data_IF_743185777836
#
_entry.id   IF_743185777836
#
_cell.length_a   1.000
_cell.length_b   1.000
_cell.length_c   1.000
_cell.angle_alpha   90.00
_cell.angle_beta   90.00
_cell.angle_gamma   90.00
#
_symmetry.space_group_name_H-M   'P 1'
#
loop_
_entity.id
_entity.type
_entity.pdbx_description
1 polymer ?
#
# COMPACT_ATOMS: atom_id res chain seq x y z
N UNK A 1 -10.20 6.99 13.76
CA UNK A 1 -9.76 5.94 13.75
C UNK A 1 -10.35 5.19 15.08
N UNK A 2 -10.25 4.53 15.36
CA UNK A 2 -10.54 3.43 16.52
C UNK A 2 -9.03 3.06 17.33
N UNK A 3 -8.80 3.60 18.68
CA UNK A 3 -7.41 3.34 19.45
C UNK A 3 -8.01 1.52 20.31
N UNK A 4 -6.95 1.09 20.27
CA UNK A 4 -7.53 -0.06 21.03
C UNK A 4 -6.80 0.14 22.30
N UNK A 5 -7.94 0.06 23.61
CA UNK A 5 -7.82 0.86 24.71
C UNK A 5 -6.79 -0.13 25.77
N UNK A 6 -6.02 -1.14 25.39
CA UNK A 6 -4.91 -1.82 26.35
C UNK A 6 -3.13 -1.01 25.63
N UNK A 7 -3.24 -1.15 24.19
CA UNK A 7 -2.05 -0.78 23.70
C UNK A 7 -1.77 0.91 22.97
N UNK A 8 -2.71 2.10 23.24
CA UNK A 8 -3.16 2.88 22.52
C UNK A 8 -2.94 2.81 20.59
N UNK A 9 -2.21 2.00 20.61
CA UNK A 9 -2.17 1.63 19.00
C UNK A 9 -3.71 2.08 18.58
N UNK A 10 -3.84 2.56 16.82
CA UNK A 10 -4.60 2.49 16.22
C UNK A 10 -5.46 0.92 16.36
N UNK A 11 -6.75 0.50 16.14
CA UNK A 11 -7.27 -0.58 16.09
C UNK A 11 -8.03 -0.79 14.93
N UNK A 12 -8.80 0.33 14.61
CA UNK A 12 -9.52 0.63 12.81
C UNK A 12 -8.67 1.80 12.44
N UNK A 13 -8.48 2.01 11.52
CA UNK A 13 -8.17 3.16 10.46
C UNK A 13 -9.25 3.63 9.11
N UNK A 14 -9.71 4.53 8.68
CA UNK A 14 -10.11 4.52 7.54
C UNK A 14 -10.00 6.15 7.09
N UNK A 15 -8.95 5.81 5.66
CA UNK A 15 -8.63 7.32 4.97
C UNK A 15 -9.30 7.73 4.30
N UNK A 16 -9.52 8.95 4.05
CA UNK A 16 -10.51 8.99 3.03
C UNK A 16 -9.17 10.25 1.81
N UNK A 17 -8.98 10.04 1.26
CA UNK A 17 -7.92 10.76 0.28
C UNK A 17 -9.07 11.58 -1.26
N UNK A 18 -8.75 12.91 -1.41
CA UNK A 18 -8.92 13.49 -2.69
C UNK A 18 -8.16 13.75 -3.40
N UNK A 19 -7.40 13.41 -4.57
CA UNK A 19 -6.52 14.15 -5.60
C UNK A 19 -7.35 14.96 -6.56
N UNK A 20 -6.61 15.63 -7.12
CA UNK A 20 -6.91 16.44 -8.12
C UNK A 20 -5.90 16.31 -9.28
N UNK A 21 -6.22 15.37 -10.54
CA UNK A 21 -5.28 15.25 -12.05
C UNK A 21 -5.83 16.22 -13.14
N UNK A 22 -5.44 17.06 -13.87
CA UNK A 22 -5.93 17.67 -14.74
C UNK A 22 -7.54 18.03 -14.85
N UNK A 23 -7.93 18.25 -13.61
CA UNK A 23 -8.97 18.97 -13.18
C UNK A 23 -10.04 17.84 -13.24
N UNK A 24 -9.94 16.71 -13.14
CA UNK A 24 -11.09 15.49 -12.14
C UNK A 24 -10.36 15.42 -11.11
N UNK A 25 -11.40 14.99 -10.14
CA UNK A 25 -11.54 14.59 -9.02
C UNK A 25 -11.73 13.15 -8.69
N UNK A 26 -10.43 12.71 -8.10
CA UNK A 26 -10.29 11.03 -7.71
C UNK A 26 -10.89 10.88 -6.52
N UNK A 27 -11.54 10.51 -5.90
CA UNK A 27 -11.33 9.92 -4.73
C UNK A 27 -11.36 8.18 -3.83
N UNK A 28 -10.39 8.19 -2.92
CA UNK A 28 -9.66 6.65 -2.91
C UNK A 28 -10.19 6.54 -0.90
N UNK A 29 -10.85 5.71 -0.79
CA UNK A 29 -10.84 5.28 0.92
C UNK A 29 -10.26 3.93 0.78
N UNK A 30 -9.34 3.73 2.13
CA UNK A 30 -9.02 2.66 2.54
C UNK A 30 -9.25 2.40 3.64
N UNK A 31 -9.41 1.20 4.46
CA UNK A 31 -9.94 0.88 5.53
C UNK A 31 -8.76 -0.26 6.07
N UNK A 32 -7.97 -0.52 7.32
CA UNK A 32 -7.05 -1.15 7.83
C UNK A 32 -7.50 -1.19 9.41
N UNK A 33 -8.02 -2.56 9.66
CA UNK A 33 -8.38 -3.14 11.01
C UNK A 33 -7.48 -4.40 11.68
N UNK A 34 -7.14 -4.19 12.91
CA UNK A 34 -6.63 -5.28 13.19
C UNK A 34 -7.93 -6.57 14.00
N UNK A 35 -8.77 -6.01 14.27
CA UNK A 35 -9.68 -6.61 15.05
C UNK A 35 -10.64 -7.71 13.77
N UNK A 36 -10.49 -7.45 12.38
CA UNK A 36 -11.13 -8.29 11.17
C UNK A 36 -10.07 -9.00 11.01
N UNK A 37 -10.40 -10.11 11.21
CA UNK A 37 -9.83 -11.57 10.06
C UNK A 37 -9.77 -10.87 8.72
N UNK A 38 -8.62 -11.21 8.12
CA UNK A 38 -8.49 -11.43 6.74
C UNK A 38 -9.26 -12.68 6.08
N UNK A 39 -9.91 -12.96 5.12
CA UNK A 39 -10.62 -13.66 4.46
C UNK A 39 -9.28 -15.15 4.35
N UNK A 40 -9.15 -16.54 5.22
CA UNK A 40 -8.67 -17.12 4.45
C UNK A 40 -8.26 -17.30 3.49
N UNK A 41 -8.92 -17.39 2.59
CA UNK A 41 -9.23 -18.05 1.49
C UNK A 41 -8.80 -16.24 0.19
N UNK A 42 -8.70 -15.35 0.87
CA UNK A 42 -8.93 -13.94 -0.04
C UNK A 42 -10.60 -13.82 -0.55
N UNK A 43 -11.14 -14.05 -0.80
CA UNK A 43 -12.66 -14.32 -2.14
C UNK A 43 -12.76 -12.84 -1.73
N UNK A 44 -12.88 -12.01 -1.37
CA UNK A 44 -13.77 -10.84 -0.92
C UNK A 44 -11.94 -9.72 -1.80
N UNK A 45 -13.02 -9.08 -2.96
CA UNK A 45 -12.18 -7.78 -3.26
C UNK A 45 -11.71 -7.02 -2.47
N UNK A 46 -10.58 -7.42 -2.10
CA UNK A 46 -9.61 -6.16 -1.40
C UNK A 46 -9.43 -4.70 -1.75
N UNK A 47 -9.43 -4.61 -3.15
CA UNK A 47 -9.03 -3.20 -3.57
C UNK A 47 -10.34 -3.63 -4.95
N UNK A 48 -10.73 -2.00 -4.77
CA UNK A 48 -11.90 -1.66 -6.01
C UNK A 48 -11.12 -0.63 -6.63
N UNK A 49 -11.27 -0.52 -8.11
CA UNK A 49 -10.97 0.91 -8.52
C UNK A 49 -12.09 1.24 -9.34
N UNK A 50 -13.04 1.71 -9.95
CA UNK A 50 -14.01 2.33 -10.25
C UNK A 50 -13.87 3.77 -11.25
N UNK A 51 -14.39 3.16 -12.14
CA UNK A 51 -13.90 4.40 -13.24
C UNK A 51 -15.80 4.78 -14.40
N UNK A 52 -15.57 5.46 -15.22
CA UNK A 52 -16.77 5.41 -15.75
C UNK A 52 -16.99 4.60 -16.88
N UNK A 53 -15.98 4.18 -17.11
CA UNK A 53 -16.62 2.67 -18.01
C UNK A 53 -16.74 1.27 -17.22
N UNK A 54 -16.49 1.35 -15.91
CA UNK A 54 -16.56 0.03 -15.08
C UNK A 54 -15.87 -0.10 -14.28
N UNK A 55 -15.40 -1.24 -13.47
CA UNK A 55 -14.77 -1.09 -12.39
C UNK A 55 -13.53 -2.67 -12.56
N UNK A 56 -12.66 -2.24 -11.40
CA UNK A 56 -11.47 -3.43 -11.56
C UNK A 56 -11.95 -3.94 -10.21
N UNK A 57 -11.90 -5.03 -10.03
CA UNK A 57 -11.98 -5.99 -8.96
C UNK A 57 -10.33 -6.93 -8.37
N UNK A 58 -9.60 -6.65 -7.67
CA UNK A 58 -8.33 -6.94 -7.02
C UNK A 58 -8.91 -8.49 -5.98
N UNK A 59 -8.57 -9.34 -5.83
CA UNK A 59 -9.24 -10.87 -4.91
C UNK A 59 -7.25 -11.61 -4.12
N UNK A 60 -7.96 -11.89 -3.69
CA UNK A 60 -6.51 -11.96 -2.81
C UNK A 60 -5.65 -11.20 -1.89
N UNK A 61 -4.74 -11.59 -0.88
CA UNK A 61 -4.18 -10.98 -0.36
C UNK A 61 -3.68 -9.45 -1.23
N UNK A 62 -4.00 -8.75 -0.57
CA UNK A 62 -3.05 -7.37 -0.91
C UNK A 62 -1.38 -7.28 -1.36
N UNK A 63 -0.67 -8.33 -0.80
CA UNK A 63 0.66 -8.76 -1.00
C UNK A 63 0.98 -9.68 -2.06
N UNK A 64 -0.19 -10.43 -1.95
CA UNK A 64 -0.28 -11.52 -3.75
C UNK A 64 -2.13 -11.57 -3.89
N UNK A 65 -1.91 -10.63 -4.83
CA UNK A 65 -3.47 -10.69 -5.55
C UNK A 65 -3.51 -11.98 -6.44
N UNK A 66 -4.28 -13.06 -6.40
CA UNK A 66 -4.99 -14.23 -6.82
C UNK A 66 -5.86 -13.62 -8.36
N UNK A 67 -6.83 -12.98 -7.97
CA UNK A 67 -7.67 -12.87 -8.96
C UNK A 67 -7.48 -11.70 -9.70
N UNK A 68 -8.29 -11.33 -10.67
CA UNK A 68 -8.71 -9.48 -11.03
C UNK A 68 -9.48 -9.89 -12.47
N UNK A 69 -10.28 -9.08 -11.98
CA UNK A 69 -11.86 -9.02 -12.44
C UNK A 69 -11.82 -7.64 -13.22
N UNK A 70 -12.45 -7.60 -14.55
CA UNK A 70 -12.73 -6.45 -15.06
C UNK A 70 -14.25 -6.18 -15.36
N UNK A 71 -14.70 -5.35 -14.92
CA UNK A 71 -16.49 -5.14 -15.32
C UNK A 71 -16.57 -3.99 -16.05
N UNK A 72 -16.82 -4.36 -17.04
CA UNK A 72 -17.73 -2.91 -18.06
C UNK A 72 -18.98 -2.58 -18.31
N UNK A 73 -19.27 -1.09 -18.26
CA UNK A 73 -20.94 -0.78 -18.51
C UNK A 73 -21.44 -1.37 -17.21
N UNK A 74 -21.84 -0.95 -16.10
CA UNK A 74 -22.79 -0.92 -15.88
C UNK A 74 -23.07 -2.18 -15.08
N UNK A 75 -22.06 -2.87 -14.22
CA UNK A 75 -21.68 -4.14 -14.21
C UNK A 75 -21.84 -5.94 -14.74
N UNK A 76 -22.21 -4.97 -16.27
CA UNK A 76 -21.79 -6.35 -16.97
C UNK A 76 -20.35 -7.10 -16.78
N UNK A 77 -20.31 -8.11 -16.25
CA UNK A 77 -19.06 -8.66 -16.08
C UNK A 77 -18.41 -9.22 -17.68
N UNK A 78 -16.78 -8.30 -17.99
CA UNK A 78 -16.57 -8.82 -19.28
C UNK A 78 -15.33 -10.35 -18.01
N UNK A 79 -15.24 -11.05 -19.37
CA UNK A 79 -14.84 -12.39 -18.85
C UNK A 79 -13.67 -11.80 -17.64
N UNK A 80 -13.19 -12.87 -16.87
CA UNK A 80 -12.23 -12.48 -16.18
C UNK A 80 -10.93 -12.76 -16.63
N UNK A 81 -10.05 -11.62 -16.36
CA UNK A 81 -8.44 -11.89 -16.86
C UNK A 81 -8.03 -13.01 -15.63
N UNK A 82 -7.68 -13.83 -16.40
CA UNK A 82 -7.17 -15.06 -15.36
C UNK A 82 -5.73 -14.79 -15.17
N UNK A 83 -5.52 -13.73 -14.41
CA UNK A 83 -4.14 -13.51 -14.10
C UNK A 83 -4.12 -14.24 -12.74
N UNK A 84 -3.68 -15.57 -12.83
CA UNK A 84 -3.56 -16.66 -11.99
C UNK A 84 -1.81 -16.54 -11.75
N UNK A 85 -1.24 -15.30 -10.31
CA UNK A 85 0.39 -15.04 -9.79
C UNK A 85 0.06 -16.26 -9.35
N UNK A 86 1.24 -16.97 -10.05
CA UNK A 86 2.17 -18.15 -9.58
C UNK A 86 2.82 -18.51 -8.27
N UNK A 87 1.02 -18.95 -7.91
CA UNK A 87 1.39 -19.58 -5.92
C UNK A 87 2.73 -20.57 -5.65
N UNK A 88 3.18 -20.73 -6.72
CA UNK A 88 4.49 -21.82 -6.37
C UNK A 88 6.03 -19.99 -6.53
N UNK A 89 5.46 -19.39 -6.31
CA UNK A 89 6.84 -18.06 -6.65
C UNK A 89 6.62 -17.79 -4.96
N UNK A 90 7.61 -17.53 -4.03
CA UNK A 90 7.37 -17.14 -2.93
C UNK A 90 7.29 -15.59 -2.59
N UNK A 91 6.29 -15.13 -1.70
CA UNK A 91 5.90 -13.99 -1.66
C UNK A 91 6.52 -12.20 -2.18
N UNK A 92 8.18 -12.65 -1.71
CA UNK A 92 9.64 -11.63 -2.16
C UNK A 92 10.20 -12.05 -3.05
N UNK A 93 10.11 -12.49 -4.23
CA UNK A 93 10.83 -13.25 -5.46
C UNK A 93 10.73 -11.75 -6.24
N UNK A 94 9.41 -11.33 -6.65
CA UNK A 94 9.74 -10.13 -7.57
C UNK A 94 10.01 -9.27 -7.28
N UNK A 95 10.43 -8.35 -5.58
CA UNK A 95 11.25 -7.13 -4.52
C UNK A 95 12.66 -7.88 -5.14
N UNK A 96 12.75 -8.93 -4.75
CA UNK A 96 14.46 -9.41 -4.73
C UNK A 96 14.92 -9.06 -6.38
N UNK A 97 14.49 -9.48 -7.13
CA UNK A 97 14.85 -9.39 -8.58
C UNK A 97 14.64 -8.13 -9.20
N UNK A 98 13.68 -7.20 -8.86
CA UNK A 98 13.96 -5.82 -9.46
C UNK A 98 15.35 -5.38 -8.58
N UNK A 99 15.45 -5.77 -7.15
CA UNK A 99 16.59 -5.12 -6.56
C UNK A 99 18.10 -5.99 -7.24
N UNK A 100 17.91 -7.39 -7.18
CA UNK A 100 18.86 -7.59 -8.57
C UNK A 100 18.90 -7.09 -9.88
N UNK A 101 17.82 -6.64 -9.97
CA UNK A 101 18.03 -5.99 -11.60
C UNK A 101 18.77 -4.67 -11.65
N UNK A 102 18.13 -3.81 -10.22
CA UNK A 102 18.60 -2.16 -10.20
C UNK A 102 20.37 -2.74 -9.83
N UNK A 103 21.12 -3.65 -9.35
CA UNK A 103 22.16 -3.24 -8.80
C UNK A 103 22.85 -3.78 -9.96
N UNK A 104 22.57 -4.65 -11.05
CA UNK A 104 23.17 -4.97 -11.94
C UNK A 104 22.99 -3.80 -13.29
N UNK A 105 21.79 -2.74 -13.28
CA UNK A 105 21.95 -2.18 -14.10
C UNK A 105 22.94 -0.65 -13.52
N UNK A 106 23.66 -0.50 -12.52
CA UNK A 106 24.07 0.59 -11.59
C UNK A 106 22.94 1.51 -11.35
N UNK A 107 21.71 1.32 -10.58
CA UNK A 107 20.55 2.25 -10.95
C UNK A 107 20.69 2.14 -9.00
N UNK A 108 20.33 3.35 -8.46
CA UNK A 108 20.45 3.98 -6.87
C UNK A 108 19.07 3.72 -6.51
N UNK A 109 18.26 3.61 -7.18
CA UNK A 109 16.83 3.37 -6.80
C UNK A 109 16.23 2.23 -8.02
N UNK A 110 14.51 1.82 -7.62
CA UNK A 110 13.90 1.24 -8.59
C UNK A 110 13.17 2.54 -9.66
N UNK A 111 13.16 2.06 -10.70
CA UNK A 111 12.38 3.53 -11.50
C UNK A 111 10.71 3.33 -11.09
N UNK A 112 10.63 1.60 -11.18
CA UNK A 112 9.27 1.57 -10.17
C UNK A 112 8.67 1.88 -9.07
N UNK A 113 9.64 1.70 -8.43
CA UNK A 113 8.99 2.21 -6.95
C UNK A 113 10.64 3.38 -6.45
N UNK A 114 10.53 4.46 -7.13
CA UNK A 114 11.33 5.63 -6.50
C UNK A 114 11.22 5.71 -4.87
N UNK A 115 12.48 6.41 -4.64
CA UNK A 115 12.14 6.99 -3.19
C UNK A 115 11.30 8.37 -3.17
N UNK A 116 10.60 9.07 -4.17
CA UNK A 116 9.93 10.07 -3.54
C UNK A 116 8.55 9.64 -3.82
N UNK A 117 8.31 7.98 -4.26
CA UNK A 117 6.81 7.56 -4.22
C UNK A 117 7.16 6.85 -2.65
N UNK A 118 7.97 6.35 -2.03
CA UNK A 118 8.34 6.11 -0.73
C UNK A 118 7.75 6.61 0.69
N UNK A 119 8.59 8.27 0.03
CA UNK A 119 8.63 9.25 0.77
C UNK A 119 6.90 9.68 0.93
N UNK A 120 6.42 9.43 -0.04
CA UNK A 120 5.19 10.42 -0.05
C UNK A 120 4.30 9.57 0.47
N UNK A 121 4.34 7.92 1.08
CA UNK A 121 3.79 7.05 1.36
C UNK A 121 3.73 7.35 2.81
N UNK A 122 5.15 7.59 3.63
CA UNK A 122 5.22 8.04 4.66
C UNK A 122 4.89 9.04 5.29
N UNK A 123 4.78 9.95 4.33
CA UNK A 123 4.19 11.36 4.48
C UNK A 123 2.73 11.33 4.82
N UNK A 124 1.86 10.74 4.03
CA UNK A 124 0.60 10.15 4.20
C UNK A 124 0.10 9.35 5.43
N UNK A 125 1.33 8.61 5.70
CA UNK A 125 1.12 7.43 7.08
C UNK A 125 1.54 8.74 8.31
N UNK A 126 2.46 9.63 8.42
CA UNK A 126 2.78 10.80 9.29
C UNK A 126 1.16 11.53 9.76
N UNK A 127 0.51 12.02 8.24
CA UNK A 127 -0.20 12.93 8.83
C UNK A 127 -1.40 12.01 8.96
N UNK A 128 -1.95 10.92 8.64
CA UNK A 128 -2.67 10.42 9.39
C UNK A 128 -2.77 10.12 11.32
N UNK A 129 -1.68 9.68 11.55
CA UNK A 129 -1.03 9.83 12.74
C UNK A 129 -0.99 10.54 13.49
N UNK A 130 -0.55 11.82 13.10
CA UNK A 130 -1.09 13.09 13.26
C UNK A 130 -2.65 13.46 13.44
N UNK A 131 -3.14 13.25 12.48
CA UNK A 131 -4.53 14.04 12.55
C UNK A 131 -5.50 12.75 13.48
N UNK A 132 -5.04 12.08 14.18
CA UNK A 132 -5.19 11.64 15.01
C UNK A 132 -4.56 11.40 16.67
N UNK A 133 -3.44 12.12 16.91
CA UNK A 133 -3.11 11.96 17.96
C UNK A 133 -2.40 10.83 18.30
N UNK A 134 -1.89 10.76 17.46
CA UNK A 134 -0.72 9.08 17.33
C UNK A 134 0.45 9.35 17.57
N UNK A 135 1.49 8.98 18.42
CA UNK A 135 2.49 9.64 18.69
C UNK A 135 3.31 8.44 19.18
N UNK A 136 4.35 8.20 18.72
CA UNK A 136 5.85 7.71 18.99
C UNK A 136 6.36 8.07 20.54
N UNK A 137 7.27 7.09 20.92
CA UNK A 137 7.81 8.10 21.79
C UNK A 137 9.07 8.93 21.07
N UNK A 138 9.10 9.69 21.82
CA UNK A 138 9.84 11.06 21.38
C UNK A 138 11.43 10.77 20.61
N UNK A 139 12.05 9.95 20.99
CA UNK A 139 13.36 9.34 20.57
C UNK A 139 13.10 8.62 18.92
N UNK A 140 11.82 8.22 19.09
CA UNK A 140 11.57 7.72 17.45
C UNK A 140 10.98 8.90 16.32
N UNK A 141 10.19 9.92 16.74
CA UNK A 141 9.96 11.29 16.73
C UNK A 141 10.50 12.26 16.48
N UNK A 142 12.18 12.13 16.93
CA UNK A 142 13.35 13.23 16.77
C UNK A 142 13.75 13.18 15.07
N UNK A 143 13.98 14.18 14.82
CA UNK A 143 14.38 14.42 13.26
C UNK A 143 16.00 14.07 12.90
N UNK A 144 16.71 13.98 14.24
CA UNK A 144 17.89 13.89 14.63
C UNK A 144 18.31 12.24 14.72
N UNK A 145 19.19 11.30 14.31
CA UNK A 145 19.52 10.09 14.84
C UNK A 145 20.32 10.29 16.15
N UNK A 146 19.67 9.15 16.57
CA UNK A 146 19.44 9.14 18.17
C UNK A 146 21.95 8.67 17.67
N UNK A 147 22.14 7.79 17.10
CA UNK A 147 23.63 7.15 16.21
C UNK A 147 24.45 8.07 15.46
N UNK A 148 25.10 9.02 15.97
CA UNK A 148 26.26 9.41 15.04
C UNK A 148 26.83 7.80 14.10
N UNK A 149 25.83 8.36 12.73
CA UNK A 149 26.95 7.33 11.75
C UNK A 149 28.48 7.40 12.05
N UNK A 150 29.26 6.82 11.59
CA UNK A 150 30.74 6.95 11.23
C UNK A 150 31.03 7.58 9.69
N UNK A 151 31.68 8.85 9.59
CA UNK A 151 32.10 9.17 8.22
C UNK A 151 32.17 8.35 7.69
N UNK A 152 31.76 8.11 6.39
CA UNK A 152 32.07 6.90 5.11
C UNK A 152 33.75 7.81 4.64
N UNK A 153 34.51 6.85 5.30
CA UNK A 153 35.83 6.87 4.65
C UNK A 153 35.75 6.66 3.07
N UNK A 154 35.85 7.58 2.22
CA UNK A 154 35.99 7.93 0.90
C UNK A 154 37.54 7.29 0.36
#
# INVERSE_FOLDING_TARGET
MKKCPESGVDETTTIDMGFSIGGREIRTKAIASLSTPASPDGQLAHVIIEGSNGKIEIRGWEALPTELYLFKNSYSLSKPYDVTFHEEEPLFVPEADEVARCIREGLLESPEMPWAESLLVMEIMDFVRKQNDLQYPPEIEASEPSVMLPSRLL
#
